data_IF_051924025272
#
_entry.id   IF_051924025272
#
_cell.length_a   1.000
_cell.length_b   1.000
_cell.length_c   1.000
_cell.angle_alpha   90.00
_cell.angle_beta   90.00
_cell.angle_gamma   90.00
#
_symmetry.space_group_name_H-M   'P 1'
#
loop_
_entity.id
_entity.type
_entity.pdbx_description
1 polymer ?
#
# COMPACT_ATOMS: atom_id res chain seq x y z
N UNK A 1 -2.77 9.87 -5.70
CA UNK A 1 -4.23 9.20 -6.45
C UNK A 1 -5.13 9.04 -5.26
N UNK A 2 -6.09 8.86 -5.50
CA UNK A 2 -7.24 7.49 -4.84
C UNK A 2 -7.15 6.28 -5.22
N UNK A 3 -6.81 5.43 -4.14
CA UNK A 3 -6.58 4.03 -4.73
C UNK A 3 -7.93 3.40 -4.38
N UNK A 4 -8.60 3.30 -3.52
CA UNK A 4 -10.34 3.21 -2.61
C UNK A 4 -10.79 4.16 -2.82
N UNK A 5 -11.83 4.24 -3.56
CA UNK A 5 -12.83 5.42 -3.62
C UNK A 5 -14.06 4.80 -2.62
N UNK A 6 -14.11 3.54 -2.57
CA UNK A 6 -15.23 3.46 -0.95
C UNK A 6 -14.86 3.71 -0.13
N UNK A 7 -13.43 3.95 0.29
CA UNK A 7 -13.19 4.24 1.94
C UNK A 7 -12.29 5.31 1.46
N UNK A 8 -12.15 6.06 0.74
CA UNK A 8 -11.01 7.23 0.14
C UNK A 8 -10.12 7.37 0.51
N UNK A 9 -9.28 6.29 0.24
CA UNK A 9 -8.02 5.59 0.30
C UNK A 9 -7.28 6.04 -0.68
N UNK A 10 -6.14 6.84 -0.54
CA UNK A 10 -5.29 7.58 -1.50
C UNK A 10 -4.02 6.71 -1.17
N UNK A 11 -3.30 6.85 -2.31
CA UNK A 11 -1.93 6.17 -2.42
C UNK A 11 -0.78 7.05 -1.34
N UNK A 12 -0.67 7.84 -0.96
CA UNK A 12 0.29 8.43 0.37
C UNK A 12 -0.45 7.62 1.44
N UNK A 13 -1.72 7.80 1.74
CA UNK A 13 -2.45 6.88 2.80
C UNK A 13 -1.60 5.43 2.96
N UNK A 14 -1.28 4.57 1.78
CA UNK A 14 -1.21 3.14 1.83
C UNK A 14 0.65 3.35 1.80
N UNK A 15 0.98 4.48 1.19
CA UNK A 15 2.53 4.66 1.52
C UNK A 15 3.15 5.27 3.27
N UNK A 16 2.05 5.75 3.64
CA UNK A 16 2.08 6.47 5.46
C UNK A 16 1.91 4.76 5.87
N UNK A 17 0.89 4.01 6.03
CA UNK A 17 0.91 2.29 6.41
C UNK A 17 1.97 1.65 6.35
N UNK A 18 2.72 1.69 5.31
CA UNK A 18 3.89 0.74 4.99
C UNK A 18 4.99 2.04 5.99
N UNK A 19 4.96 3.13 6.15
CA UNK A 19 6.31 3.50 6.59
C UNK A 19 6.07 3.40 8.21
N UNK A 20 4.51 3.05 8.26
CA UNK A 20 4.81 2.68 10.16
C UNK A 20 4.26 1.41 9.67
N UNK A 21 4.69 0.22 9.06
CA UNK A 21 5.66 -0.92 9.16
C UNK A 21 5.02 -2.06 8.21
N UNK A 22 3.27 -1.55 7.66
CA UNK A 22 2.72 -2.50 6.85
C UNK A 22 3.73 -2.97 5.66
N UNK A 23 3.98 -4.54 5.22
CA UNK A 23 4.75 -4.96 4.37
C UNK A 23 3.92 -5.64 3.54
N UNK A 24 2.71 -6.10 3.93
CA UNK A 24 1.64 -6.70 2.79
C UNK A 24 0.40 -6.24 2.27
N UNK A 25 -0.59 -6.45 1.48
CA UNK A 25 -1.75 -5.97 1.08
C UNK A 25 -2.89 -6.17 2.50
N UNK A 26 -2.76 -7.32 3.03
CA UNK A 26 -3.35 -7.61 4.17
C UNK A 26 -3.06 -6.81 4.96
N UNK A 27 -1.67 -6.57 5.77
CA UNK A 27 -1.51 -5.37 6.66
C UNK A 27 -2.12 -3.96 6.69
N UNK A 28 -2.09 -3.52 5.01
CA UNK A 28 -2.80 -2.32 5.07
C UNK A 28 -4.16 -2.45 4.17
N UNK A 29 -4.36 -3.34 4.25
CA UNK A 29 -6.19 -3.93 4.63
C UNK A 29 -6.29 -3.58 6.18
N UNK A 30 -5.87 -4.34 6.83
CA UNK A 30 -6.17 -4.49 8.64
C UNK A 30 -6.12 -2.52 8.77
N UNK A 31 -4.77 -2.20 8.51
CA UNK A 31 -4.64 -0.76 9.17
C UNK A 31 -5.91 0.23 8.30
N UNK A 32 -6.33 -0.47 7.14
CA UNK A 32 -6.93 1.30 6.37
C UNK A 32 -8.04 0.66 6.15
N UNK A 33 -8.75 -0.37 6.30
CA UNK A 33 -9.98 -0.85 5.51
C UNK A 33 -10.12 -1.18 4.10
N UNK A 34 -8.65 -0.96 3.70
CA UNK A 34 -8.38 -1.27 2.15
C UNK A 34 -9.25 -2.58 1.24
N UNK A 35 -9.78 -1.99 0.56
CA UNK A 35 -10.72 -2.87 -0.19
C UNK A 35 -11.76 -3.98 0.33
N UNK A 36 -12.51 -3.75 1.92
CA UNK A 36 -13.79 -4.08 2.61
C UNK A 36 -14.49 -3.54 1.93
N UNK A 37 -14.88 -2.81 0.65
CA UNK A 37 -15.77 -2.87 0.35
C UNK A 37 -16.64 -3.41 -1.16
N UNK A 38 -16.18 -2.72 -2.39
CA UNK A 38 -16.47 -3.45 -3.59
C UNK A 38 -14.92 -4.51 -4.27
N UNK A 39 -13.92 -3.87 -3.30
CA UNK A 39 -12.85 -4.77 -3.91
C UNK A 39 -11.99 -4.65 -5.11
N UNK A 40 -12.35 -3.64 -6.04
CA UNK A 40 -12.53 -3.20 -7.19
C UNK A 40 -10.85 -2.98 -6.89
N UNK A 41 -10.58 -2.22 -6.09
CA UNK A 41 -9.08 -1.65 -5.85
C UNK A 41 -7.87 -2.67 -6.05
N UNK A 42 -8.24 -3.78 -5.20
CA UNK A 42 -7.00 -4.44 -5.19
C UNK A 42 -6.21 -4.81 -6.25
N UNK A 43 -6.32 -4.71 -7.73
CA UNK A 43 -5.09 -4.60 -8.50
C UNK A 43 -4.19 -3.48 -8.14
N UNK A 44 -4.85 -2.34 -8.32
CA UNK A 44 -4.41 -0.88 -8.03
C UNK A 44 -3.45 -1.19 -7.34
N UNK A 45 -3.55 -1.33 -5.71
CA UNK A 45 -2.97 -1.31 -4.42
C UNK A 45 -1.94 -2.53 -4.47
N UNK A 46 -2.61 -3.79 -5.01
CA UNK A 46 -1.24 -4.50 -4.77
C UNK A 46 0.19 -4.53 -5.89
N UNK A 47 -0.10 -3.61 -7.02
CA UNK A 47 0.97 -3.14 -7.67
C UNK A 47 1.83 -1.87 -6.72
N UNK A 48 0.99 -0.83 -6.28
CA UNK A 48 1.67 -0.20 -5.70
C UNK A 48 2.45 -0.60 -4.73
N UNK A 49 1.69 -1.26 -3.72
CA UNK A 49 2.50 -2.26 -2.64
C UNK A 49 3.75 -2.48 -2.95
N UNK A 50 3.79 -3.60 -4.15
CA UNK A 50 4.82 -4.09 -4.50
C UNK A 50 5.87 -3.27 -4.75
N UNK A 51 5.45 -2.59 -5.92
CA UNK A 51 6.76 -1.46 -6.40
C UNK A 51 7.28 -0.36 -5.16
N UNK A 52 6.45 -0.67 -4.21
CA UNK A 52 7.27 0.58 -3.20
C UNK A 52 8.04 -0.33 -2.41
N UNK A 53 7.70 -1.64 -1.79
CA UNK A 53 8.42 -2.70 -1.20
C UNK A 53 9.74 -2.82 -2.19
N UNK A 54 9.46 -3.17 -3.32
CA UNK A 54 11.10 -3.06 -4.28
C UNK A 54 11.68 -1.88 -3.97
N UNK A 55 11.09 -0.75 -4.08
CA UNK A 55 11.78 0.81 -4.02
C UNK A 55 12.87 0.74 -2.62
N UNK A 56 12.09 0.12 -1.44
CA UNK A 56 12.60 0.68 -0.37
C UNK A 56 13.68 -0.50 0.03
N UNK A 57 13.79 -1.93 -0.39
CA UNK A 57 14.59 -3.04 -0.85
C UNK A 57 15.99 -2.72 -1.67
N UNK A 58 15.72 -1.58 -2.77
CA UNK A 58 16.50 -1.10 -3.76
C UNK A 58 17.39 -0.22 -3.05
N UNK A 59 16.81 0.63 -1.87
CA UNK A 59 17.35 1.46 -1.00
C UNK A 59 18.02 1.34 -0.08
N UNK A 60 17.64 0.36 0.67
CA UNK A 60 18.68 -0.65 1.73
C UNK A 60 19.98 -0.70 0.99
N UNK A 61 20.13 -1.61 -0.17
CA UNK A 61 20.98 -2.10 -0.56
C UNK A 61 22.16 -1.40 -1.16
N UNK A 62 21.92 -0.01 -1.31
CA UNK A 62 22.80 1.49 -1.77
C UNK A 62 23.51 1.94 -0.70
N UNK A 63 22.98 1.54 0.55
CA UNK A 63 23.50 2.20 1.82
C UNK A 63 24.73 1.29 3.19
N UNK A 64 24.69 0.12 1.88
CA UNK A 64 25.77 -0.89 3.04
C UNK A 64 27.26 -0.86 2.28
#
# INVERSE_FOLDING_TARGET
>A
MYICLCRGITDQDIKDAMQNGAQSYREVREMLDLGTCCGKCAPEAKALISDELAQIAARISVAA
#
